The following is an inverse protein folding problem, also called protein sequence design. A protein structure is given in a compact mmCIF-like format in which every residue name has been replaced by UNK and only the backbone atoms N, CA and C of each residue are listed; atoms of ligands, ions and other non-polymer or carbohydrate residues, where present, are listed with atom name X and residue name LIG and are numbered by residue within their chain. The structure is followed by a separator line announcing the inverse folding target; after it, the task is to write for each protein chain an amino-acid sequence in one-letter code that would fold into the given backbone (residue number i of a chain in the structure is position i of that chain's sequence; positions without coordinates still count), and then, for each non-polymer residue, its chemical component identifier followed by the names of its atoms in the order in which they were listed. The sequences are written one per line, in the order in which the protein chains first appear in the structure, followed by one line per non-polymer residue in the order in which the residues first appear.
data_IF_471433292236
#
_entry.id   IF_471433292236
#
_cell.length_a   1.000
_cell.length_b   1.000
_cell.length_c   1.000
_cell.angle_alpha   90.00
_cell.angle_beta   90.00
_cell.angle_gamma   90.00
#
_symmetry.space_group_name_H-M   'P 1'
#
loop_
_entity.id
_entity.type
_entity.pdbx_description
1 polymer ?
#
# COMPACT_ATOMS: atom_id res chain seq x y z
N UNK A 1 20.44 19.10 10.58
CA UNK A 1 18.64 19.10 9.58
C UNK A 1 18.12 17.98 10.44
N UNK A 2 16.71 18.06 10.93
CA UNK A 2 15.94 17.47 11.41
C UNK A 2 15.11 16.69 10.12
N UNK A 3 15.28 15.49 9.91
CA UNK A 3 15.07 14.46 8.70
C UNK A 3 13.81 14.92 8.77
N UNK A 4 12.97 15.65 7.49
CA UNK A 4 11.81 15.65 7.45
C UNK A 4 10.89 14.62 7.63
N UNK A 5 10.51 13.81 8.13
CA UNK A 5 9.69 12.47 8.10
C UNK A 5 7.95 12.94 7.54
N UNK A 6 8.08 13.47 6.58
CA UNK A 6 6.76 13.33 5.52
C UNK A 6 5.42 12.11 5.86
N UNK A 7 4.68 12.25 6.63
CA UNK A 7 3.60 11.12 6.93
C UNK A 7 2.83 11.48 5.60
N UNK A 8 2.84 10.37 4.66
CA UNK A 8 1.54 10.17 3.62
C UNK A 8 0.53 9.56 3.97
N UNK A 9 -0.51 9.52 3.64
CA UNK A 9 -2.25 9.15 4.06
C UNK A 9 -3.05 8.56 2.81
N UNK A 10 -3.63 7.68 2.78
CA UNK A 10 -4.03 6.85 1.97
C UNK A 10 -5.83 6.46 1.83
N UNK A 11 -6.44 5.88 1.65
CA UNK A 11 -7.69 4.58 1.60
C UNK A 11 -6.68 3.57 1.36
N UNK A 12 -6.59 2.59 2.16
CA UNK A 12 -6.65 0.68 2.10
C UNK A 12 -7.74 0.25 0.58
N UNK A 13 -7.03 -0.10 -0.58
CA UNK A 13 -7.91 -0.03 -1.39
C UNK A 13 -8.32 -1.47 -0.99
N UNK A 14 -8.29 -2.14 -0.68
CA UNK A 14 -8.63 -3.28 -0.06
C UNK A 14 -10.25 -3.48 0.99
N UNK A 15 -10.34 -2.21 1.76
CA UNK A 15 -10.85 -2.34 3.00
C UNK A 15 -11.74 -0.76 3.28
N UNK A 16 -10.69 0.17 2.16
CA UNK A 16 -11.58 1.83 2.40
C UNK A 16 -10.86 2.24 4.07
N UNK A 17 -10.64 1.64 4.60
CA UNK A 17 -10.27 2.00 5.84
C UNK A 17 -8.79 3.43 5.65
N UNK A 18 -8.36 4.34 6.67
CA UNK A 18 -7.51 5.04 6.10
C UNK A 18 -6.24 4.39 6.94
N UNK A 19 -5.43 4.39 6.15
CA UNK A 19 -3.52 4.26 6.29
C UNK A 19 -2.56 5.50 6.05
N UNK A 20 -1.47 5.41 7.21
CA UNK A 20 -0.76 6.23 6.98
C UNK A 20 0.78 5.59 7.45
N UNK A 21 1.80 6.52 6.39
CA UNK A 21 2.87 5.78 6.50
C UNK A 21 4.45 6.88 6.57
N UNK A 22 5.10 6.83 6.88
CA UNK A 22 6.28 7.64 6.47
C UNK A 22 7.37 7.13 5.17
N UNK A 23 7.45 8.18 4.36
CA UNK A 23 7.95 8.38 3.12
C UNK A 23 9.97 7.90 3.25
N UNK A 24 10.47 6.95 2.75
CA UNK A 24 12.02 6.89 2.97
C UNK A 24 12.09 7.63 1.61
N UNK A 25 14.06 7.54 1.90
CA UNK A 25 14.62 8.42 1.19
C UNK A 25 14.78 7.28 -0.34
N UNK A 26 14.19 6.69 -0.50
CA UNK A 26 14.13 5.76 -2.14
C UNK A 26 12.59 5.95 -2.87
N UNK A 27 11.80 7.20 -2.52
CA UNK A 27 10.40 7.63 -2.47
C UNK A 27 9.43 6.55 -2.28
N UNK A 28 9.78 5.52 -1.03
CA UNK A 28 8.81 4.26 -0.95
C UNK A 28 7.61 4.82 0.76
N UNK A 29 6.68 4.25 0.55
CA UNK A 29 5.62 4.28 1.64
C UNK A 29 5.05 2.79 1.95
N UNK A 30 5.50 2.49 3.32
CA UNK A 30 5.22 1.32 3.62
C UNK A 30 4.14 1.55 4.41
N UNK A 31 3.11 0.49 4.50
CA UNK A 31 2.01 1.01 5.55
C UNK A 31 1.07 -0.62 5.54
N UNK A 32 1.24 -1.23 6.79
CA UNK A 32 -0.15 -2.29 7.42
C UNK A 32 -0.89 -1.99 7.39
N UNK A 33 -2.37 -2.31 6.69
CA UNK A 33 -3.68 -2.10 7.49
C UNK A 33 -3.91 -2.99 8.80
N UNK A 34 -4.54 -1.79 10.34
CA UNK A 34 -4.82 -2.35 11.20
C UNK A 34 -6.32 -3.26 11.00
N UNK A 35 -7.12 -2.59 9.86
CA UNK A 35 -8.24 -3.45 10.04
C UNK A 35 -8.43 -4.72 9.01
N UNK A 36 -8.01 -5.02 8.09
CA UNK A 36 -8.10 -5.80 7.09
C UNK A 36 -6.82 -6.72 7.04
N UNK A 37 -5.66 -5.62 7.92
CA UNK A 37 -4.41 -6.67 7.72
C UNK A 37 -3.44 -6.66 6.53
N UNK A 38 -3.59 -6.14 5.52
CA UNK A 38 -3.16 -5.81 3.85
C UNK A 38 -1.55 -4.84 3.98
N UNK A 39 -0.72 -5.41 3.31
CA UNK A 39 0.45 -4.70 3.36
C UNK A 39 0.51 -3.75 2.26
N UNK A 40 1.14 -2.78 2.13
CA UNK A 40 0.97 -1.81 1.26
C UNK A 40 2.30 -1.36 1.35
N UNK A 41 2.74 -1.50 -0.28
CA UNK A 41 3.86 -0.57 -0.60
C UNK A 41 3.58 0.79 -1.74
N UNK A 42 3.51 1.92 -1.46
CA UNK A 42 3.53 3.23 -2.33
C UNK A 42 4.86 3.50 -2.28
N UNK A 43 5.03 3.54 -3.86
CA UNK A 43 5.99 3.90 -4.51
C UNK A 43 5.65 5.56 -5.62
N UNK A 44 6.13 6.69 -5.07
CA UNK A 44 5.99 7.70 -6.28
C UNK A 44 7.26 7.38 -7.45
N UNK A 45 6.45 6.80 -8.51
CA UNK A 45 7.18 7.24 -10.03
C UNK A 45 7.46 8.36 -10.63
N UNK A 46 6.29 9.12 -10.75
CA UNK A 46 6.24 10.93 -10.60
C UNK A 46 5.39 11.51 -10.04
N UNK A 47 5.06 12.88 -10.74
CA UNK A 47 3.64 13.81 -10.55
C UNK A 47 2.47 13.36 -10.30
N UNK A 48 2.32 12.18 -11.39
CA UNK A 48 0.78 11.99 -11.80
C UNK A 48 0.58 10.30 -11.40
N UNK A 49 1.75 10.04 -11.15
CA UNK A 49 1.88 8.39 -11.36
C UNK A 49 2.91 7.60 -10.27
N UNK A 50 1.57 6.81 -9.44
CA UNK A 50 1.88 6.11 -7.95
C UNK A 50 2.18 4.95 -8.17
N UNK A 51 2.61 3.98 -8.28
CA UNK A 51 2.44 2.26 -8.12
C UNK A 51 1.88 1.85 -6.61
N UNK A 52 0.88 1.25 -6.50
CA UNK A 52 0.79 0.18 -5.25
C UNK A 52 0.76 -0.94 -5.07
N UNK A 53 1.83 -1.36 -4.20
CA UNK A 53 1.97 -2.87 -4.26
C UNK A 53 1.36 -3.46 -3.31
N UNK A 54 0.16 -3.84 -3.32
CA UNK A 54 -0.62 -4.88 -2.45
C UNK A 54 -0.63 -5.63 -1.87
N UNK A 55 -0.42 -6.30 -0.79
CA UNK A 55 0.07 -7.46 -0.51
C UNK A 55 -1.09 -8.40 0.53
N UNK A 56 -1.60 -9.60 0.59
CA UNK A 56 -2.42 -10.40 1.21
C UNK A 56 -1.90 -10.29 2.99
N UNK A 57 -2.37 -9.95 4.00
CA UNK A 57 -1.80 -10.22 5.20
C UNK A 57 -1.28 -11.38 5.45
N UNK A 58 -0.46 -11.51 6.67
CA UNK A 58 0.33 -12.88 6.43
C UNK A 58 -0.57 -14.27 6.84
N UNK A 59 -0.51 -15.46 6.21
CA UNK A 59 -1.36 -16.57 6.32
C UNK A 59 -2.42 -16.85 5.06
N UNK A 60 -2.89 -15.45 4.45
CA UNK A 60 -3.36 -15.49 3.07
C UNK A 60 -2.91 -15.89 2.08
N UNK A 61 -3.31 -16.77 1.00
CA UNK A 61 -2.64 -17.05 -0.18
C UNK A 61 -3.41 -16.88 -1.15
N UNK A 62 -2.64 -16.62 -2.47
CA UNK A 62 -3.40 -16.60 -3.82
C UNK A 62 -3.64 -17.78 -4.14
N UNK A 63 -5.08 -17.33 -4.23
CA UNK A 63 -6.05 -18.60 -5.26
C UNK A 63 -5.81 -18.29 -6.37
N UNK A 64 -6.39 -19.60 -7.37
CA UNK A 64 -6.08 -19.16 -8.58
C UNK A 64 -6.95 -18.46 -9.43
N UNK A 65 -6.33 -17.85 -10.49
CA UNK A 65 -7.38 -16.64 -11.39
C UNK A 65 -8.22 -17.43 -12.09
N UNK A 66 -9.79 -18.35 -12.12
CA UNK A 66 -10.55 -18.99 -13.29
C UNK A 66 -10.82 -17.66 -13.80
N UNK A 67 -10.26 -17.58 -15.06
CA UNK A 67 -11.50 -16.82 -15.97
C UNK A 67 -12.87 -16.94 -15.64
N UNK A 68 -13.89 -16.19 -15.31
CA UNK A 68 -15.19 -15.62 -15.54
C UNK A 68 -15.72 -15.92 -17.38
N UNK A 69 -15.87 -17.19 -17.52
CA UNK A 69 -16.35 -17.03 -19.22
C UNK A 69 -18.12 -16.30 -18.69
N UNK A 70 -18.10 -15.04 -19.35
CA UNK A 70 -20.16 -14.87 -19.11
C UNK A 70 -20.73 -15.63 -19.85
#
# INVERSE_FOLDING_TARGET
MLEDWTIYSWYCPNCKNEVAGLKNEKNQIRVKCRVCGAEMVRTVKGRRHDVIDIYAPEGEERHDLKLRRF
#
